data_IF_272224262924
#
_entry.id   IF_272224262924
#
_cell.length_a   1.000
_cell.length_b   1.000
_cell.length_c   1.000
_cell.angle_alpha   90.00
_cell.angle_beta   90.00
_cell.angle_gamma   90.00
#
_symmetry.space_group_name_H-M   'P 1'
#
loop_
_entity.id
_entity.type
_entity.pdbx_description
1 polymer ?
#
# COMPACT_ATOMS: atom_id res chain seq x y z
N UNK A 1 26.65 1.67 -14.63
CA UNK A 1 26.47 1.32 -16.00
C UNK A 1 25.43 0.29 -16.50
N UNK A 2 24.84 -0.19 -15.69
CA UNK A 2 23.39 -1.10 -15.87
C UNK A 2 21.98 -0.72 -15.94
N UNK A 3 21.84 0.36 -15.29
CA UNK A 3 20.49 0.83 -14.97
C UNK A 3 20.21 1.45 -16.40
N UNK A 4 20.84 1.47 -17.53
CA UNK A 4 20.77 3.00 -18.35
C UNK A 4 19.79 2.26 -19.62
N UNK A 5 19.50 0.94 -19.55
CA UNK A 5 18.93 0.24 -20.74
C UNK A 5 17.15 -0.25 -20.38
N UNK A 6 17.04 0.85 -19.65
CA UNK A 6 15.32 0.96 -19.29
C UNK A 6 14.64 2.18 -19.97
N UNK A 7 14.99 2.86 -20.44
CA UNK A 7 14.46 4.27 -21.28
C UNK A 7 13.56 3.33 -22.49
N UNK A 8 12.28 3.47 -21.95
CA UNK A 8 11.11 3.32 -23.20
C UNK A 8 10.12 2.40 -22.75
N UNK A 9 10.21 2.05 -21.59
CA UNK A 9 8.85 1.12 -21.09
C UNK A 9 8.54 1.58 -19.27
N UNK A 10 7.17 2.33 -19.33
CA UNK A 10 6.88 2.50 -18.09
C UNK A 10 7.44 1.48 -17.01
N UNK A 11 7.88 1.63 -15.46
CA UNK A 11 8.37 0.35 -14.46
C UNK A 11 6.78 0.27 -13.87
N UNK A 12 5.81 0.63 -14.57
CA UNK A 12 4.43 0.37 -13.49
C UNK A 12 3.37 0.67 -14.88
N UNK A 13 2.85 -0.86 -15.21
CA UNK A 13 1.52 -0.56 -16.04
C UNK A 13 0.31 0.01 -15.26
N UNK A 14 -0.35 1.04 -15.67
CA UNK A 14 -1.34 1.69 -15.36
C UNK A 14 -2.68 0.40 -15.19
N UNK A 15 -2.81 -0.04 -15.85
CA UNK A 15 -3.82 -1.56 -16.60
C UNK A 15 -4.33 -1.74 -14.88
N UNK A 16 -5.40 -1.72 -14.35
CA UNK A 16 -5.93 -2.41 -13.46
C UNK A 16 -6.57 -3.45 -13.63
N UNK A 17 -6.04 -4.09 -14.67
CA UNK A 17 -6.46 -5.45 -15.20
C UNK A 17 -5.84 -6.49 -14.09
N UNK A 18 -4.78 -6.43 -13.42
CA UNK A 18 -4.40 -7.03 -12.30
C UNK A 18 -5.03 -6.72 -10.93
N UNK A 19 -5.96 -6.65 -11.00
CA UNK A 19 -6.68 -6.16 -9.06
C UNK A 19 -7.92 -6.54 -9.47
N UNK A 20 -8.85 -7.40 -8.61
CA UNK A 20 -9.72 -7.71 -8.50
C UNK A 20 -10.29 -7.44 -7.07
N UNK A 21 -10.03 -6.74 -6.07
CA UNK A 21 -10.15 -6.53 -4.77
C UNK A 21 -11.98 -7.07 -4.46
N UNK A 22 -13.03 -6.58 -5.56
CA UNK A 22 -14.51 -7.04 -5.70
C UNK A 22 -15.05 -7.15 -6.54
N UNK A 23 -14.35 -7.68 -7.97
CA UNK A 23 -14.99 -7.60 -8.79
C UNK A 23 -15.65 -9.16 -9.28
N UNK A 24 -15.53 -9.87 -8.67
CA UNK A 24 -16.77 -11.36 -8.48
C UNK A 24 -17.76 -11.15 -7.41
N UNK A 25 -18.02 -9.97 -6.73
CA UNK A 25 -19.11 -9.57 -6.06
C UNK A 25 -20.01 -8.73 -7.02
N UNK A 26 -21.35 -9.37 -6.94
CA UNK A 26 -22.13 -8.73 -7.81
C UNK A 26 -22.42 -7.25 -7.02
N UNK A 27 -22.31 -6.40 -8.40
CA UNK A 27 -22.83 -4.69 -7.69
C UNK A 27 -24.38 -4.55 -7.69
N UNK A 28 -24.33 -3.47 -6.85
CA UNK A 28 -25.92 -2.78 -6.79
C UNK A 28 -25.55 -1.44 -6.18
N UNK A 29 -25.93 -0.62 -7.24
CA UNK A 29 -25.85 0.86 -7.09
C UNK A 29 -26.88 1.34 -7.57
N UNK A 30 -27.49 2.79 -6.79
CA UNK A 30 -28.49 3.96 -7.46
C UNK A 30 -28.39 5.45 -6.98
N UNK A 31 -28.96 6.05 -7.65
CA UNK A 31 -28.32 7.71 -7.24
C UNK A 31 -29.63 8.31 -6.64
N UNK A 32 -29.52 8.64 -5.52
CA UNK A 32 -30.90 9.46 -5.58
C UNK A 32 -31.10 10.88 -6.36
N UNK A 33 -32.57 10.83 -5.92
CA UNK A 33 -32.55 12.23 -7.43
C UNK A 33 -32.21 13.33 -7.30
N UNK A 34 -31.66 13.96 -6.71
CA UNK A 34 -31.42 15.62 -6.70
C UNK A 34 -29.07 14.71 -7.24
N UNK A 35 -29.03 13.60 -7.32
CA UNK A 35 -27.55 12.96 -8.02
C UNK A 35 -26.07 13.33 -7.03
N UNK A 36 -26.58 13.10 -5.58
CA UNK A 36 -25.98 14.31 -4.80
C UNK A 36 -25.10 12.63 -3.84
N UNK A 37 -26.71 11.50 -3.86
CA UNK A 37 -25.87 10.26 -2.87
C UNK A 37 -26.29 9.18 -3.38
N UNK A 38 -25.26 8.63 -3.26
CA UNK A 38 -24.38 7.16 -4.55
C UNK A 38 -24.80 6.08 -3.15
N UNK A 39 -26.09 5.03 -3.53
CA UNK A 39 -25.91 4.28 -2.89
C UNK A 39 -25.30 3.16 -3.14
N UNK A 40 -24.68 2.21 -2.69
CA UNK A 40 -23.74 1.27 -2.98
C UNK A 40 -23.70 -0.17 -1.70
N UNK A 41 -23.51 -1.46 -2.15
CA UNK A 41 -23.25 -2.80 -1.66
C UNK A 41 -21.75 -2.39 -1.39
N UNK A 42 -21.45 -1.82 0.08
CA UNK A 42 -19.97 -2.12 0.38
C UNK A 42 -19.76 -2.71 1.54
N UNK A 43 -18.65 -2.95 2.09
CA UNK A 43 -17.72 -3.91 3.40
C UNK A 43 -16.84 -2.82 3.79
N UNK A 44 -16.95 -2.28 4.70
CA UNK A 44 -16.17 -1.51 6.17
C UNK A 44 -14.93 -2.45 6.38
N UNK A 45 -13.91 -2.65 5.96
CA UNK A 45 -12.92 -3.59 6.13
C UNK A 45 -12.48 -3.15 7.43
N UNK A 46 -11.73 -2.29 7.94
CA UNK A 46 -11.40 -1.73 8.85
C UNK A 46 -10.28 -0.19 8.50
N UNK A 47 -10.38 0.26 9.54
CA UNK A 47 -9.89 1.45 10.26
C UNK A 47 -8.05 1.61 10.31
N UNK A 48 -7.78 3.32 9.60
CA UNK A 48 -6.50 3.63 9.45
C UNK A 48 -6.16 4.12 10.38
N UNK A 49 -5.20 3.69 11.39
CA UNK A 49 -4.18 4.11 12.40
C UNK A 49 -3.29 4.64 12.35
N UNK A 50 -2.51 4.69 11.21
CA UNK A 50 -0.96 5.34 11.28
C UNK A 50 -1.05 5.80 9.84
N UNK A 51 -0.42 7.11 9.75
CA UNK A 51 0.19 7.49 8.13
C UNK A 51 1.78 7.49 7.85
N UNK A 52 2.26 7.51 6.80
CA UNK A 52 3.45 8.12 6.81
C UNK A 52 2.93 8.50 4.93
N UNK A 53 3.34 9.76 4.91
CA UNK A 53 3.30 10.71 3.40
C UNK A 53 4.01 10.16 2.73
N UNK A 54 4.41 9.50 1.35
CA UNK A 54 5.85 9.01 0.77
C UNK A 54 6.59 10.42 0.33
N UNK A 55 8.12 9.89 0.58
CA UNK A 55 8.77 11.02 0.25
C UNK A 55 8.63 11.71 -1.45
N UNK A 56 8.70 13.04 -1.25
CA UNK A 56 8.25 13.85 -2.60
C UNK A 56 9.91 14.23 -3.14
N UNK A 57 10.57 14.12 -2.30
CA UNK A 57 12.04 14.46 -1.95
C UNK A 57 13.08 13.58 -1.40
N UNK A 58 14.41 13.76 -1.60
CA UNK A 58 15.75 12.46 -1.10
C UNK A 58 15.81 13.13 0.30
N UNK A 59 15.41 14.40 0.62
CA UNK A 59 15.42 14.83 2.39
C UNK A 59 14.28 14.65 3.13
N UNK A 60 13.27 14.00 2.21
CA UNK A 60 11.99 13.27 2.96
C UNK A 60 12.33 12.15 3.37
N UNK A 61 12.86 11.88 2.75
CA UNK A 61 13.01 10.03 2.94
C UNK A 61 13.29 9.16 4.43
N UNK A 62 15.08 10.05 5.24
CA UNK A 62 14.62 9.45 6.36
C UNK A 62 13.58 10.18 7.61
N UNK A 63 12.70 11.23 7.28
CA UNK A 63 11.77 10.91 7.91
C UNK A 63 10.64 10.32 7.65
N UNK A 64 10.46 9.65 6.75
CA UNK A 64 9.47 8.84 6.24
C UNK A 64 10.20 7.31 6.87
N UNK A 65 11.17 6.77 6.80
CA UNK A 65 11.47 5.65 7.30
C UNK A 65 11.42 5.96 8.66
N UNK A 66 11.58 6.61 9.00
CA UNK A 66 11.69 6.90 10.78
C UNK A 66 10.44 7.06 11.62
N UNK A 67 9.04 7.42 10.63
CA UNK A 67 7.75 7.34 10.86
C UNK A 67 7.21 5.78 10.46
N UNK A 68 7.59 5.27 9.28
CA UNK A 68 7.17 3.84 8.97
C UNK A 68 7.96 2.76 10.58
N UNK A 69 9.38 3.32 10.89
CA UNK A 69 9.87 2.12 11.79
C UNK A 69 9.27 2.55 13.53
N UNK A 70 8.84 3.92 13.36
CA UNK A 70 7.87 3.70 14.70
C UNK A 70 6.78 2.88 15.26
N UNK A 71 5.85 2.56 13.62
CA UNK A 71 4.88 1.60 13.89
C UNK A 71 5.46 0.40 14.42
N UNK A 72 6.43 -0.29 14.68
CA UNK A 72 6.85 -1.49 15.15
C UNK A 72 7.81 -1.50 16.52
N UNK A 73 7.85 -2.44 17.35
CA UNK A 73 8.57 -2.34 18.41
C UNK A 73 9.87 -2.33 18.18
N UNK A 74 10.54 -0.92 18.58
CA UNK A 74 11.75 -1.11 18.62
C UNK A 74 13.02 -1.97 19.31
N UNK A 75 12.88 -2.75 19.86
CA UNK A 75 13.34 -4.01 20.42
C UNK A 75 13.30 -5.49 18.87
N UNK A 76 12.33 -5.21 18.43
CA UNK A 76 12.27 -6.35 17.27
C UNK A 76 13.07 -5.89 15.87
N UNK A 77 13.13 -6.66 15.28
CA UNK A 77 14.17 -6.85 14.10
C UNK A 77 12.09 -6.66 12.80
N UNK A 78 12.61 -6.11 11.98
CA UNK A 78 11.24 -5.82 11.00
C UNK A 78 11.01 -7.64 10.27
N UNK A 79 11.71 -8.09 10.08
CA UNK A 79 12.05 -9.46 9.49
C UNK A 79 11.67 -10.20 10.46
N UNK A 80 11.50 -9.95 11.80
CA UNK A 80 11.14 -10.83 12.91
C UNK A 80 9.67 -11.09 13.16
N UNK A 81 9.02 -9.86 12.29
CA UNK A 81 7.35 -9.43 12.53
C UNK A 81 6.70 -10.08 11.54
N UNK A 82 5.93 -10.90 12.17
CA UNK A 82 4.96 -11.48 10.85
C UNK A 82 4.12 -10.31 10.70
N UNK A 83 3.61 -10.18 9.20
CA UNK A 83 2.31 -9.34 8.94
C UNK A 83 1.15 -9.79 9.07
N UNK A 84 0.39 -9.00 9.80
CA UNK A 84 -0.67 -9.60 10.48
C UNK A 84 -2.09 -10.42 9.46
N UNK A 85 -2.33 -9.78 8.56
CA UNK A 85 -3.19 -10.46 7.65
C UNK A 85 -2.69 -11.24 7.15
N UNK A 86 -1.14 -11.74 6.81
CA UNK A 86 -1.36 -13.44 6.11
C UNK A 86 0.28 -13.86 7.08
N UNK A 87 -0.01 -14.52 7.82
CA UNK A 87 1.06 -14.59 9.06
C UNK A 87 2.47 -15.45 8.43
N UNK A 88 2.18 -15.90 7.30
CA UNK A 88 3.24 -16.66 6.88
C UNK A 88 4.18 -15.78 6.28
N UNK A 89 3.88 -14.29 6.35
CA UNK A 89 4.25 -13.39 5.55
C UNK A 89 5.45 -12.24 6.67
N UNK A 90 6.48 -11.99 6.43
CA UNK A 90 7.31 -11.27 7.22
C UNK A 90 6.97 -9.42 7.08
N UNK A 91 6.81 -8.59 7.69
CA UNK A 91 6.64 -7.42 7.87
C UNK A 91 7.29 -6.40 6.37
N UNK A 92 8.58 -6.80 6.09
CA UNK A 92 9.44 -6.57 5.39
C UNK A 92 8.95 -6.83 3.66
N UNK A 93 8.24 -7.52 3.59
CA UNK A 93 7.71 -8.35 2.73
C UNK A 93 6.53 -7.94 2.03
N UNK A 94 5.61 -7.34 2.89
CA UNK A 94 4.22 -6.79 2.61
C UNK A 94 4.83 -5.54 2.83
N UNK A 95 5.74 -5.21 3.01
CA UNK A 95 5.60 -3.39 2.99
C UNK A 95 6.61 -3.37 1.40
N UNK A 96 7.86 -4.17 1.18
CA UNK A 96 8.18 -3.50 -0.34
C UNK A 96 7.06 -4.22 -1.33
N UNK A 97 6.48 -5.41 -0.93
CA UNK A 97 5.03 -5.67 -2.19
C UNK A 97 4.40 -4.16 -2.34
N UNK A 98 3.70 -3.19 -0.52
CA UNK A 98 2.79 -2.63 -0.78
C UNK A 98 3.38 -1.23 -1.47
N UNK A 99 4.69 -1.12 -1.04
CA UNK A 99 5.14 0.48 -1.32
C UNK A 99 5.02 0.09 -3.51
N UNK A 100 5.59 -0.85 -4.21
CA UNK A 100 5.29 -1.13 -5.15
C UNK A 100 3.93 -1.59 -5.67
N UNK A 101 2.80 -1.53 -5.29
CA UNK A 101 1.57 -1.88 -5.38
C UNK A 101 1.49 -3.38 -6.34
N UNK A 102 3.03 -4.42 -5.62
CA UNK A 102 3.28 -5.64 -6.04
C UNK A 102 3.64 -5.67 -7.61
N UNK A 103 3.73 -4.60 -8.09
CA UNK A 103 3.82 -4.74 -9.88
C UNK A 103 5.76 -4.15 -9.29
N UNK A 104 6.47 -5.18 -10.44
CA UNK A 104 7.80 -4.32 -10.99
C UNK A 104 7.88 -4.54 -12.47
N UNK A 105 8.39 -3.39 -13.45
CA UNK A 105 8.90 -3.14 -14.54
C UNK A 105 7.32 -4.06 -15.39
N UNK A 106 6.41 -4.11 -15.19
CA UNK A 106 5.12 -4.56 -15.65
C UNK A 106 4.81 -5.94 -15.21
N UNK A 107 5.62 -6.77 -14.27
CA UNK A 107 5.51 -8.14 -14.49
C UNK A 107 4.44 -7.62 -12.47
N UNK A 108 3.58 -9.07 -12.89
CA UNK A 108 2.79 -8.75 -11.29
C UNK A 108 2.96 -10.68 -11.28
N UNK A 109 2.98 -11.05 -9.95
CA UNK A 109 3.93 -10.65 -8.86
C UNK A 109 4.81 -9.64 -8.91
N UNK A 110 5.36 -8.63 -8.26
CA UNK A 110 6.33 -8.12 -8.17
C UNK A 110 7.78 -9.44 -7.78
N UNK A 111 8.82 -9.69 -8.62
CA UNK A 111 9.56 -10.47 -8.15
C UNK A 111 10.36 -10.51 -6.85
N UNK A 112 10.76 -11.85 -6.08
CA UNK A 112 11.37 -11.80 -4.75
C UNK A 112 12.43 -10.96 -4.56
N UNK A 113 13.20 -10.81 -6.03
CA UNK A 113 14.80 -10.21 -5.94
C UNK A 113 14.19 -8.58 -5.51
N UNK A 114 13.24 -7.71 -5.94
CA UNK A 114 12.93 -6.89 -5.12
C UNK A 114 13.16 -6.70 -3.53
N UNK A 115 13.46 -7.38 -3.30
CA UNK A 115 13.66 -7.56 -1.85
C UNK A 115 15.36 -6.68 -1.35
N UNK A 116 15.90 -7.06 -2.32
CA UNK A 116 17.32 -6.79 -2.48
C UNK A 116 17.29 -5.18 -2.43
N UNK A 117 16.94 -4.95 -3.46
CA UNK A 117 16.22 -3.26 -3.69
C UNK A 117 15.55 -2.80 -2.79
N UNK A 118 14.76 -2.81 -2.59
CA UNK A 118 14.34 -2.43 -0.79
C UNK A 118 15.37 -2.19 0.02
N UNK A 119 16.31 -3.44 0.77
CA UNK A 119 16.82 -3.37 1.53
C UNK A 119 18.09 -2.27 0.85
N UNK A 120 18.67 -2.01 -0.06
CA UNK A 120 19.62 -0.91 -0.59
C UNK A 120 18.48 0.61 -0.05
N UNK A 121 17.57 0.19 -1.00
CA UNK A 121 16.63 1.57 -0.76
C UNK A 121 16.79 1.70 1.56
N UNK A 122 16.47 1.02 2.12
CA UNK A 122 16.32 0.90 3.61
C UNK A 122 17.92 1.34 4.07
N UNK A 123 18.93 0.98 3.57
CA UNK A 123 20.05 1.38 4.23
C UNK A 123 20.25 2.78 3.63
N UNK A 124 19.89 3.04 2.51
CA UNK A 124 20.24 4.36 2.08
C UNK A 124 19.19 5.10 3.13
N UNK A 125 18.17 4.94 2.86
CA UNK A 125 16.90 6.11 4.27
C UNK A 125 16.76 6.24 5.83
N UNK A 126 17.78 4.80 6.28
CA UNK A 126 18.12 4.71 7.88
C UNK A 126 19.00 5.73 8.29
N UNK A 127 19.12 5.82 9.49
CA UNK A 127 20.39 6.25 10.10
C UNK A 127 21.88 5.71 9.77
N UNK A 128 22.14 4.36 9.56
CA UNK A 128 22.66 3.51 8.95
C UNK A 128 22.53 2.40 8.42
N UNK A 129 22.92 2.09 7.29
CA UNK A 129 23.28 0.54 6.46
C UNK A 129 22.95 -0.32 7.55
N UNK A 130 23.96 -0.51 8.77
CA UNK A 130 24.42 -1.76 9.38
C UNK A 130 22.90 -1.52 10.28
N UNK A 131 21.99 -0.60 10.46
CA UNK A 131 20.93 -0.32 11.10
C UNK A 131 19.86 -1.27 10.23
N UNK A 132 19.55 -0.66 8.84
CA UNK A 132 18.89 -1.50 7.85
C UNK A 132 19.57 -3.06 7.86
N UNK A 133 20.45 -3.57 7.58
CA UNK A 133 20.85 -4.91 7.69
C UNK A 133 20.86 -5.91 8.79
N UNK A 134 20.67 -4.89 10.06
CA UNK A 134 19.97 -5.81 11.18
C UNK A 134 18.29 -5.90 11.24
N UNK A 135 17.80 -4.71 10.86
CA UNK A 135 16.15 -5.16 10.96
C UNK A 135 15.42 -5.20 9.74
N UNK A 136 16.26 -6.27 8.53
CA UNK A 136 15.91 -6.61 7.75
C UNK A 136 16.80 -8.47 7.68
N UNK A 137 17.73 -8.41 8.28
CA UNK A 137 18.20 -10.11 8.60
C UNK A 137 19.06 -10.14 7.09
N UNK A 138 19.68 -8.75 6.49
CA UNK A 138 20.54 -9.26 5.02
C UNK A 138 21.42 -10.19 5.25
N UNK A 139 21.75 -11.38 4.60
CA UNK A 139 23.28 -12.08 4.00
C UNK A 139 24.32 -11.48 3.76
N UNK A 140 23.68 -10.18 2.87
CA UNK A 140 24.59 -9.55 1.89
C UNK A 140 24.88 -8.27 2.23
N UNK A 141 25.61 -7.84 1.91
CA UNK A 141 26.02 -6.00 2.81
C UNK A 141 25.42 -5.67 1.60
N UNK A 142 23.91 -4.39 2.22
CA UNK A 142 23.81 -3.90 1.33
C UNK A 142 24.80 -2.40 0.36
N UNK A 143 24.15 -2.31 -0.77
CA UNK A 143 24.85 -0.98 -0.95
C UNK A 143 24.11 -0.11 -1.60
N UNK A 144 23.60 1.18 -0.19
CA UNK A 144 22.87 2.49 -0.57
C UNK A 144 23.04 2.70 -1.95
N UNK A 145 24.07 3.44 -2.64
CA UNK A 145 24.17 3.81 -4.03
C UNK A 145 22.57 3.19 -5.07
N UNK A 146 22.86 1.78 -4.68
CA UNK A 146 21.77 0.93 -5.55
C UNK A 146 20.57 1.01 -5.36
N UNK A 147 20.15 1.87 -3.92
CA UNK A 147 18.89 2.28 -3.41
C UNK A 147 17.83 2.78 -4.55
N UNK A 148 18.47 4.05 -5.42
CA UNK A 148 17.80 4.90 -6.57
C UNK A 148 16.49 4.25 -6.98
N UNK A 149 17.07 2.39 -7.65
CA UNK A 149 15.70 2.27 -8.49
C UNK A 149 14.46 2.19 -7.75
N UNK A 150 14.64 1.21 -6.22
CA UNK A 150 13.73 1.27 -5.84
C UNK A 150 12.54 2.39 -5.21
N UNK A 151 13.47 3.30 -5.10
CA UNK A 151 12.49 5.02 -5.17
C UNK A 151 12.08 5.51 -6.02
N UNK A 152 12.72 5.27 -7.38
CA UNK A 152 11.98 5.12 -8.66
C UNK A 152 10.99 4.67 -8.74
N UNK A 153 10.50 3.39 -8.03
CA UNK A 153 9.53 2.61 -8.31
C UNK A 153 8.76 2.63 -7.85
N UNK A 154 8.85 3.55 -6.83
CA UNK A 154 7.98 3.67 -5.38
C UNK A 154 7.17 4.97 -5.87
N UNK A 155 8.35 5.86 -6.47
CA UNK A 155 7.48 6.98 -7.52
C UNK A 155 6.36 6.87 -8.27
N UNK A 156 6.90 5.70 -9.32
CA UNK A 156 5.93 5.26 -10.42
C UNK A 156 4.83 4.81 -9.79
N UNK A 157 4.93 4.31 -8.52
CA UNK A 157 3.53 3.43 -8.53
C UNK A 157 2.76 3.79 -7.44
N UNK A 158 2.74 5.82 -7.24
CA UNK A 158 2.14 6.80 -7.09
C UNK A 158 2.78 7.92 -6.24
N UNK A 159 3.20 9.27 -7.42
CA UNK A 159 3.40 10.31 -6.17
C UNK A 159 2.56 10.68 -5.46
N UNK A 160 2.42 11.25 -4.38
CA UNK A 160 1.86 11.98 -3.75
C UNK A 160 0.59 10.60 -2.87
N UNK A 161 1.33 9.09 -3.23
CA UNK A 161 0.29 8.51 -2.14
C UNK A 161 0.70 8.39 -0.76
N UNK A 162 0.12 8.06 0.77
CA UNK A 162 0.02 7.95 1.82
C UNK A 162 0.22 6.46 1.82
N UNK A 163 1.45 6.06 3.13
CA UNK A 163 1.36 4.73 3.53
C UNK A 163 0.91 4.82 4.52
N UNK A 164 -0.12 3.82 5.09
CA UNK A 164 -0.56 3.23 5.78
C UNK A 164 -0.55 2.33 6.55
N UNK A 165 -1.01 1.85 7.75
CA UNK A 165 -1.61 0.39 8.96
C UNK A 165 -2.81 1.22 8.81
N UNK A 166 -3.83 0.17 9.34
CA UNK A 166 -4.85 -0.45 9.61
C UNK A 166 -4.68 -1.30 11.50
N UNK A 167 -6.09 -0.97 12.00
CA UNK A 167 -5.96 -1.53 13.32
C UNK A 167 -6.06 -3.14 13.29
N UNK A 168 -6.06 -3.79 12.32
CA UNK A 168 -6.02 -5.33 11.69
C UNK A 168 -4.47 -5.40 11.49
N UNK A 169 -3.76 -4.34 11.29
CA UNK A 169 -2.23 -4.47 10.62
C UNK A 169 -2.41 -4.23 8.72
N UNK A 170 -3.16 -4.03 8.26
CA UNK A 170 -3.24 -4.31 6.96
C UNK A 170 -2.49 -2.83 6.32
N UNK A 171 -1.44 -3.34 5.61
CA UNK A 171 -0.71 -2.60 4.38
C UNK A 171 -1.05 -2.01 3.68
N UNK A 172 -0.82 -0.79 3.25
CA UNK A 172 -1.79 -0.01 1.82
C UNK A 172 -1.25 1.58 1.41
N UNK A 173 -1.39 2.00 0.62
CA UNK A 173 -1.29 2.74 -0.15
C UNK A 173 -2.46 3.89 -0.59
N UNK A 174 -3.02 4.99 0.37
CA UNK A 174 -3.79 5.63 0.14
C UNK A 174 -3.67 7.55 -0.58
N UNK A 175 -4.85 7.85 -1.06
CA UNK A 175 -4.30 9.28 -1.75
C UNK A 175 -3.68 10.26 -0.48
N UNK A 176 -3.57 11.39 -1.15
CA UNK A 176 -2.58 12.50 -0.29
C UNK A 176 -3.31 12.80 0.42
N UNK A 177 -4.60 12.97 0.56
CA UNK A 177 -5.71 13.76 1.18
C UNK A 177 -5.92 12.18 2.37
N UNK A 178 -5.76 10.86 2.54
CA UNK A 178 -5.58 10.06 4.04
C UNK A 178 -5.46 11.04 4.86
N UNK A 179 -6.39 10.04 6.23
CA UNK A 179 -5.96 10.72 7.36
C UNK A 179 -6.64 9.79 8.45
N UNK A 180 -5.99 9.82 9.18
CA UNK A 180 -5.99 8.53 10.39
C UNK A 180 -8.10 8.21 11.07
N UNK A 181 -8.24 7.20 11.05
CA UNK A 181 -9.59 7.41 11.13
C UNK A 181 -10.40 7.11 9.87
N UNK A 182 -9.89 7.51 8.33
CA UNK A 182 -10.43 6.84 7.44
C UNK A 182 -10.32 5.35 7.56
N UNK A 183 -11.40 4.54 6.82
CA UNK A 183 -11.36 3.05 6.77
C UNK A 183 -11.48 2.70 5.42
N UNK A 184 -10.71 1.68 5.29
CA UNK A 184 -10.68 0.82 3.90
C UNK A 184 -12.03 0.20 3.88
N UNK A 185 -12.58 0.08 2.46
CA UNK A 185 -14.01 -0.78 2.07
C UNK A 185 -13.37 -1.53 0.78
N UNK A 186 -14.48 -2.32 0.57
CA UNK A 186 -14.71 -3.32 -0.50
C UNK A 186 -15.98 -2.63 -0.76
N UNK A 187 -15.78 -2.10 -2.38
CA UNK A 187 -17.46 -1.97 -2.90
C UNK A 187 -17.39 -3.11 -3.72
N UNK A 188 -18.96 -3.66 -4.33
CA UNK A 188 -19.31 -5.03 -4.65
C UNK A 188 -18.94 -4.21 -6.06
N UNK A 189 -18.11 -5.11 -7.08
CA UNK A 189 -18.30 -5.02 -8.51
C UNK A 189 -16.49 -4.11 -8.91
N UNK A 190 -16.11 -4.00 -7.72
CA UNK A 190 -14.61 -3.03 -8.13
C UNK A 190 -13.63 -4.12 -7.85
N UNK A 191 -13.06 -3.47 -9.19
CA UNK A 191 -11.22 -3.97 -9.34
C UNK A 191 -10.36 -3.69 -7.88
N UNK A 192 -10.47 -2.50 -6.96
CA UNK A 192 -9.92 -1.98 -6.13
C UNK A 192 -10.64 -1.70 -5.24
N UNK A 193 -10.17 -1.53 -3.74
CA UNK A 193 -10.65 -1.01 -2.60
C UNK A 193 -10.49 0.49 -2.87
N UNK A 194 -11.65 1.20 -1.85
CA UNK A 194 -11.64 2.58 -1.60
C UNK A 194 -11.45 2.73 -0.12
N UNK A 195 -11.21 3.93 0.01
CA UNK A 195 -11.19 4.82 1.20
C UNK A 195 -12.66 5.39 1.56
N UNK A 196 -12.79 5.30 2.54
CA UNK A 196 -14.62 5.89 2.95
C UNK A 196 -13.85 6.84 4.76
N UNK A 197 -14.68 7.97 4.77
CA UNK A 197 -14.83 8.97 5.58
C UNK A 197 -15.77 8.72 6.38
N UNK A 198 -16.04 9.04 7.64
CA UNK A 198 -17.43 8.91 8.18
C UNK A 198 -17.97 10.60 8.23
N UNK A 199 -19.03 11.08 7.04
CA UNK A 199 -19.36 12.70 7.57
C UNK A 199 -21.11 11.93 8.31
N UNK A 200 -21.44 13.52 7.66
CA UNK A 200 -22.87 13.32 8.20
C UNK A 200 -23.67 14.25 7.07
N UNK A 201 -24.57 13.44 6.44
CA UNK A 201 -25.48 12.22 6.85
C UNK A 201 -24.93 10.87 6.28
N UNK A 202 -23.59 10.52 5.75
CA UNK A 202 -23.46 9.37 5.29
C UNK A 202 -22.07 9.68 4.99
N UNK A 203 -21.21 8.51 4.16
CA UNK A 203 -20.01 8.34 4.26
C UNK A 203 -19.25 9.31 2.81
N UNK A 204 -18.19 10.09 2.76
CA UNK A 204 -17.41 10.89 2.16
C UNK A 204 -16.26 9.56 1.39
N UNK A 205 -16.23 9.80 -0.24
CA UNK A 205 -15.52 8.96 -0.81
C UNK A 205 -13.90 9.33 -0.51
N UNK A 206 -13.22 9.11 -0.28
CA UNK A 206 -11.85 9.50 -0.01
C UNK A 206 -11.11 9.29 -1.05
N UNK A 207 -11.24 8.04 -1.82
CA UNK A 207 -10.35 7.74 -3.04
C UNK A 207 -10.30 5.88 -3.16
N UNK A 208 -9.54 5.94 -4.37
CA UNK A 208 -9.20 4.65 -4.40
C UNK A 208 -7.69 4.73 -3.68
N UNK A 209 -7.64 3.34 -3.51
CA UNK A 209 -6.81 2.84 -1.96
C UNK A 209 -5.95 1.04 -2.57
N UNK A 210 -4.59 1.22 -2.31
CA UNK A 210 -4.19 -0.55 -2.34
C UNK A 210 -4.11 -0.60 -1.06
N UNK A 211 -4.32 -1.96 -0.86
CA UNK A 211 -4.35 -2.83 1.05
C UNK A 211 -3.82 -4.25 0.19
N UNK A 212 -2.71 -4.63 1.40
CA UNK A 212 -1.78 -5.48 0.70
C UNK A 212 -2.72 -6.76 1.63
N UNK A 213 -3.11 -8.10 0.38
CA UNK A 213 -3.74 -8.63 0.84
C UNK A 213 -5.26 -8.60 1.06
N UNK A 214 -5.93 -7.45 0.39
CA UNK A 214 -6.95 -7.42 0.04
C UNK A 214 -7.68 -6.88 -1.84
N UNK A 215 -6.29 -6.43 -2.56
CA UNK A 215 -6.42 -6.10 -3.49
C UNK A 215 -6.82 -7.13 -4.67
N UNK A 216 -6.26 -8.22 -4.04
CA UNK A 216 -6.38 -9.32 -5.34
C UNK A 216 -7.91 -10.60 -5.13
N UNK A 217 -8.72 -9.90 -4.18
CA UNK A 217 -10.01 -10.63 -4.04
C UNK A 217 -9.97 -11.76 -2.82
N UNK A 218 -8.80 -11.56 -2.49
CA UNK A 218 -9.10 -12.44 -0.81
C UNK A 218 -10.06 -12.62 0.35
N UNK A 219 -10.27 -11.38 0.05
CA UNK A 219 -11.41 -11.01 1.30
C UNK A 219 -13.12 -11.24 0.23
N UNK A 220 -13.06 -11.16 -1.06
CA UNK A 220 -14.84 -10.82 -1.91
C UNK A 220 -15.57 -11.52 -1.54
N UNK A 221 -15.56 -12.76 -1.21
CA UNK A 221 -16.39 -14.15 -1.25
C UNK A 221 -16.61 -14.65 0.57
N UNK A 222 -15.84 -13.77 1.53
CA UNK A 222 -15.27 -14.27 2.92
C UNK A 222 -16.22 -13.27 3.80
N UNK A 223 -16.38 -11.95 3.23
CA UNK A 223 -17.15 -11.00 3.80
C UNK A 223 -18.67 -10.17 3.25
N UNK A 224 -19.28 -9.72 4.42
CA UNK A 224 -20.56 -9.39 4.12
C UNK A 224 -20.65 -8.00 3.30
N UNK A 225 -21.25 -7.98 2.81
CA UNK A 225 -21.47 -6.25 1.70
C UNK A 225 -22.70 -5.75 2.28
N UNK A 226 -23.27 -4.61 2.61
CA UNK A 226 -23.82 -3.86 3.24
C UNK A 226 -24.74 -2.71 2.38
N UNK A 227 -26.01 -1.77 2.23
CA UNK A 227 -26.21 -1.18 1.50
C UNK A 227 -25.62 -0.06 2.18
N UNK A 228 -25.10 1.13 1.50
CA UNK A 228 -24.11 2.68 2.23
C UNK A 228 -24.79 3.59 1.13
N UNK A 229 -24.42 4.63 2.08
CA UNK A 229 -24.72 5.96 1.40
C UNK A 229 -23.25 7.02 1.13
N UNK A 230 -22.81 7.12 -0.01
CA UNK A 230 -21.67 7.92 -0.31
C UNK A 230 -22.82 9.31 -0.58
N UNK A 231 -21.48 10.20 0.14
CA UNK A 231 -22.50 11.72 0.11
C UNK A 231 -21.25 12.97 -0.58
#
# INVERSE_FOLDING_TARGET
MKAQKARGRPLYDHSWRVFHAASSVKSDYSLSGNGRTLSVSAHVLDRITKIAPLPRKKEEEKAFYKSLRSWYPGRARLADIAYPPQPSTAVPEALWRTLLTNIWLTSHPAPDACSDHFANYLARISDSASEANHDLRCQNKTDPQEGDIFAIAVDDAGAERVLFVTDKGYLGLGPARTEVGDVVSLIAGTHIPFMLRKGAPGWILVGETYAHGVIYGELAQKVDFKKIEIV
#
